data_IF_825477115175
#
_entry.id   IF_825477115175
#
_cell.length_a   1.000
_cell.length_b   1.000
_cell.length_c   1.000
_cell.angle_alpha   90.00
_cell.angle_beta   90.00
_cell.angle_gamma   90.00
#
_symmetry.space_group_name_H-M   'P 1'
#
loop_
_entity.id
_entity.type
_entity.pdbx_description
1 polymer ?
#
# COMPACT_ATOMS: atom_id res chain seq x y z
N UNK A 1 14.79 -34.52 49.07
CA UNK A 1 15.23 -35.01 47.55
C UNK A 1 13.90 -35.64 46.83
N UNK A 2 13.80 -34.75 45.87
CA UNK A 2 12.62 -34.79 44.78
C UNK A 2 13.07 -35.66 43.65
N UNK A 3 12.41 -36.80 42.79
CA UNK A 3 12.68 -37.70 41.97
C UNK A 3 12.97 -36.66 40.45
N UNK A 4 13.43 -36.80 39.81
CA UNK A 4 13.44 -36.26 38.46
C UNK A 4 12.24 -37.41 37.51
N UNK A 5 11.42 -36.39 37.48
CA UNK A 5 10.19 -37.42 36.50
C UNK A 5 10.56 -37.45 34.85
N UNK A 6 10.75 -38.33 34.63
CA UNK A 6 11.31 -38.89 33.38
C UNK A 6 10.26 -38.23 31.98
N UNK A 7 11.05 -37.86 30.91
CA UNK A 7 10.19 -37.62 29.36
C UNK A 7 9.25 -38.32 29.14
N UNK A 8 7.98 -37.69 28.90
CA UNK A 8 7.18 -38.61 28.27
C UNK A 8 7.71 -39.33 26.90
N UNK A 9 7.26 -40.73 26.59
CA UNK A 9 7.83 -41.34 25.32
C UNK A 9 7.25 -40.30 24.35
N UNK A 10 7.61 -40.12 22.73
CA UNK A 10 7.16 -39.51 21.55
C UNK A 10 6.05 -40.76 21.73
N UNK A 11 5.18 -40.43 21.31
CA UNK A 11 3.63 -41.56 20.39
C UNK A 11 4.48 -41.71 18.97
N UNK A 12 4.05 -43.17 19.09
CA UNK A 12 4.54 -43.95 17.88
C UNK A 12 3.60 -43.36 16.44
N UNK A 13 4.78 -43.28 15.40
CA UNK A 13 4.21 -42.45 14.76
C UNK A 13 3.02 -43.23 13.98
N UNK A 14 1.84 -43.08 13.74
CA UNK A 14 0.73 -44.01 13.06
C UNK A 14 1.44 -44.30 11.82
N UNK A 15 1.37 -45.30 11.57
CA UNK A 15 1.49 -46.48 10.03
C UNK A 15 0.18 -45.34 9.24
N UNK A 16 0.70 -44.89 8.27
CA UNK A 16 0.17 -44.38 7.32
C UNK A 16 -0.97 -45.81 6.54
N UNK A 17 -2.14 -45.31 6.61
CA UNK A 17 -3.01 -45.86 5.83
C UNK A 17 -2.94 -46.19 4.70
N UNK A 18 -2.98 -47.55 3.66
CA UNK A 18 -2.79 -47.60 2.18
C UNK A 18 -2.83 -46.38 1.44
N UNK A 19 -4.31 -46.01 1.36
CA UNK A 19 -5.03 -45.00 0.68
C UNK A 19 -4.51 -43.23 0.79
N UNK A 20 -3.85 -43.37 2.05
CA UNK A 20 -2.97 -42.21 2.75
C UNK A 20 -1.61 -41.83 1.75
N UNK A 21 -0.58 -42.89 2.14
CA UNK A 21 0.87 -43.14 1.13
C UNK A 21 0.09 -42.60 -0.34
N UNK A 22 -1.01 -43.19 -1.10
CA UNK A 22 -1.02 -42.99 -2.59
C UNK A 22 -1.55 -41.47 -2.93
N UNK A 23 -2.33 -41.06 -1.80
CA UNK A 23 -2.82 -39.19 -2.04
C UNK A 23 -1.37 -38.54 -1.35
N UNK A 24 -0.80 -38.68 -0.65
CA UNK A 24 0.50 -38.12 -0.82
C UNK A 24 1.38 -37.98 -1.84
N UNK A 25 1.81 -39.46 -2.54
CA UNK A 25 2.67 -39.73 -3.91
C UNK A 25 1.68 -39.45 -4.56
N UNK A 26 0.56 -38.79 -4.68
CA UNK A 26 0.12 -37.87 -6.08
C UNK A 26 0.08 -36.17 -5.69
N UNK A 27 -0.09 -36.18 -3.97
CA UNK A 27 0.09 -34.74 -4.23
C UNK A 27 1.88 -34.28 -4.79
N UNK A 28 2.42 -35.68 -4.13
CA UNK A 28 3.96 -35.26 -4.64
C UNK A 28 4.52 -34.71 -5.99
N UNK A 29 3.86 -35.43 -6.82
CA UNK A 29 4.16 -35.23 -8.58
C UNK A 29 3.40 -34.54 -8.81
N UNK A 30 2.73 -34.12 -8.39
CA UNK A 30 2.11 -32.59 -8.58
C UNK A 30 2.45 -31.31 -8.12
N UNK A 31 3.25 -31.53 -7.10
CA UNK A 31 3.67 -30.20 -6.44
C UNK A 31 4.39 -29.14 -6.82
N UNK A 32 5.07 -29.68 -8.31
CA UNK A 32 5.84 -28.72 -8.50
C UNK A 32 5.41 -28.10 -9.90
N UNK A 33 4.20 -28.26 -10.38
CA UNK A 33 2.95 -27.88 -11.21
C UNK A 33 2.32 -26.69 -10.55
N UNK A 34 1.73 -27.57 -9.10
CA UNK A 34 0.73 -26.71 -8.65
C UNK A 34 2.04 -25.14 -8.30
N UNK A 35 3.27 -25.47 -7.56
CA UNK A 35 3.63 -24.11 -7.26
C UNK A 35 4.07 -23.66 -8.60
N UNK A 36 4.19 -24.35 -9.55
CA UNK A 36 4.29 -23.15 -10.98
C UNK A 36 2.86 -22.29 -11.23
N UNK A 37 1.50 -22.88 -10.43
CA UNK A 37 0.55 -22.00 -10.97
C UNK A 37 0.16 -21.10 -9.57
N UNK A 38 0.70 -21.79 -8.42
CA UNK A 38 1.06 -20.39 -7.27
C UNK A 38 1.60 -19.77 -7.17
N UNK A 39 2.89 -19.28 -7.99
CA UNK A 39 3.93 -18.17 -8.73
C UNK A 39 3.03 -17.31 -9.66
N UNK A 40 2.14 -17.88 -10.53
CA UNK A 40 1.86 -17.33 -11.97
C UNK A 40 0.60 -16.63 -11.90
N UNK A 41 -0.13 -17.21 -10.50
CA UNK A 41 -1.51 -16.69 -9.87
C UNK A 41 -0.82 -15.19 -9.16
N UNK A 42 -0.15 -15.33 -8.48
CA UNK A 42 0.14 -14.32 -7.73
C UNK A 42 0.81 -12.89 -8.54
N UNK A 43 1.41 -13.56 -9.25
CA UNK A 43 1.79 -12.26 -10.46
C UNK A 43 0.63 -11.66 -11.16
N UNK A 44 -0.38 -12.35 -11.33
CA UNK A 44 -1.56 -11.80 -11.92
C UNK A 44 -2.05 -11.90 -11.03
N UNK A 45 -2.69 -11.98 -9.53
CA UNK A 45 -3.20 -10.65 -8.99
C UNK A 45 -2.57 -9.37 -8.55
N UNK A 46 -1.40 -9.71 -8.69
CA UNK A 46 -0.41 -8.12 -8.38
C UNK A 46 -0.61 -7.32 -9.55
N UNK A 47 -0.49 -7.82 -10.71
CA UNK A 47 -0.94 -7.44 -12.33
C UNK A 47 -2.41 -7.27 -11.83
N UNK A 48 -3.61 -7.55 -11.90
CA UNK A 48 -4.87 -6.86 -11.48
C UNK A 48 -4.74 -5.81 -10.47
N UNK A 49 -4.14 -6.36 -9.21
CA UNK A 49 -4.34 -4.94 -7.91
C UNK A 49 -4.02 -3.85 -8.85
N UNK A 50 -2.42 -3.56 -9.45
CA UNK A 50 -1.75 -2.73 -9.74
C UNK A 50 -2.59 -1.90 -11.34
N UNK A 51 -3.07 -2.71 -12.05
CA UNK A 51 -3.93 -2.12 -12.98
C UNK A 51 -5.69 -1.36 -12.68
N UNK A 52 -5.52 -1.68 -11.96
CA UNK A 52 -7.17 -0.70 -10.75
C UNK A 52 -6.37 0.11 -9.96
N UNK A 53 -5.47 0.28 -9.73
CA UNK A 53 -4.98 1.35 -8.85
C UNK A 53 -4.84 1.07 -7.61
N UNK A 54 -5.36 -0.35 -7.47
CA UNK A 54 -4.78 -0.53 -5.86
C UNK A 54 -3.87 -1.35 -5.06
N UNK A 55 -3.54 -0.34 -4.43
CA UNK A 55 -1.52 -0.65 -3.38
C UNK A 55 -1.94 -1.87 -2.61
N UNK A 56 -2.44 -2.87 -2.67
CA UNK A 56 -1.54 -3.74 -1.01
C UNK A 56 -0.80 -3.61 -0.44
N UNK A 57 -0.81 -3.52 0.63
CA UNK A 57 0.64 -3.74 1.98
C UNK A 57 1.62 -4.90 1.58
N UNK A 58 0.97 -5.81 1.22
CA UNK A 58 1.52 -7.37 0.44
C UNK A 58 0.66 -7.93 -0.20
N UNK A 59 0.89 -8.76 -0.87
CA UNK A 59 0.63 -10.38 -1.63
C UNK A 59 1.88 -11.14 -0.85
N UNK A 60 1.56 -11.92 -0.37
CA UNK A 60 1.97 -13.34 0.22
C UNK A 60 1.52 -14.56 -0.73
N UNK A 61 1.97 -15.61 -1.15
CA UNK A 61 1.76 -16.69 -2.12
C UNK A 61 2.16 -17.51 -0.81
N UNK A 62 1.94 -19.28 -0.96
CA UNK A 62 1.89 -20.39 -0.57
C UNK A 62 1.31 -21.67 -0.74
N UNK A 63 2.69 -22.41 -1.68
CA UNK A 63 2.12 -23.87 -1.66
C UNK A 63 2.37 -24.78 -1.03
N UNK A 64 1.62 -25.68 -0.28
CA UNK A 64 1.41 -26.30 0.98
C UNK A 64 2.44 -27.29 0.61
N UNK A 65 3.01 -27.67 1.65
CA UNK A 65 4.34 -28.49 1.69
C UNK A 65 3.82 -30.37 1.70
N UNK A 66 4.42 -30.96 1.30
CA UNK A 66 3.84 -32.33 1.26
C UNK A 66 3.76 -32.71 2.82
N UNK A 67 4.32 -32.58 3.68
CA UNK A 67 4.23 -32.78 4.83
C UNK A 67 3.00 -32.03 5.44
N UNK A 68 2.74 -30.65 5.59
CA UNK A 68 1.72 -30.02 5.94
C UNK A 68 0.54 -30.59 5.08
N UNK A 69 0.28 -31.23 3.74
CA UNK A 69 -0.67 -31.80 3.51
C UNK A 69 -0.98 -33.52 3.61
N UNK A 70 0.23 -34.11 3.78
CA UNK A 70 0.29 -35.20 4.77
C UNK A 70 -0.33 -35.19 6.49
N UNK A 71 -0.07 -34.40 7.13
CA UNK A 71 -0.53 -33.74 8.12
C UNK A 71 -1.99 -33.34 8.11
N UNK A 72 -2.63 -32.72 7.26
CA UNK A 72 -3.99 -32.41 7.34
C UNK A 72 -5.06 -33.41 6.41
N UNK A 73 -4.58 -34.26 5.83
CA UNK A 73 -5.57 -35.57 5.53
C UNK A 73 -5.71 -36.67 6.75
N UNK A 74 -4.51 -36.52 7.64
CA UNK A 74 -4.57 -37.56 8.84
C UNK A 74 -4.94 -37.10 9.78
N UNK A 75 -5.63 -35.46 9.89
CA UNK A 75 -6.55 -35.19 11.14
C UNK A 75 -7.25 -35.90 11.52
N UNK A 76 -7.90 -36.72 12.84
CA UNK A 76 -8.86 -37.07 13.17
C UNK A 76 -9.89 -36.59 13.03
N UNK A 77 -10.94 -37.10 12.67
CA UNK A 77 -12.52 -36.58 12.41
C UNK A 77 -12.41 -35.99 11.16
N UNK A 78 -11.69 -36.11 10.01
CA UNK A 78 -12.15 -35.32 8.72
C UNK A 78 -11.23 -36.69 7.71
N UNK A 79 -12.13 -37.24 6.93
CA UNK A 79 -12.36 -38.05 6.19
C UNK A 79 -12.27 -37.91 4.95
N UNK A 80 -11.35 -37.56 4.31
CA UNK A 80 -10.81 -36.97 2.75
C UNK A 80 -11.31 -37.94 1.73
N UNK A 81 -11.97 -38.42 0.91
CA UNK A 81 -12.69 -39.30 -0.30
C UNK A 81 -11.45 -39.08 -1.37
N UNK A 82 -11.24 -37.28 -1.84
CA UNK A 82 -10.54 -36.61 -3.29
C UNK A 82 -10.08 -35.88 -2.65
N UNK A 83 -8.76 -35.61 -1.15
CA UNK A 83 -8.07 -34.62 -0.64
C UNK A 83 -7.49 -34.11 -1.85
N UNK A 84 -7.12 -34.17 -3.16
CA UNK A 84 -6.65 -33.02 -4.01
C UNK A 84 -7.73 -31.92 -4.22
N UNK A 85 -9.30 -32.43 -4.65
CA UNK A 85 -10.05 -31.88 -5.19
C UNK A 85 -10.99 -31.09 -3.78
N UNK A 86 -10.86 -31.89 -2.51
CA UNK A 86 -11.15 -31.57 -1.21
C UNK A 86 -10.53 -30.10 -0.42
N UNK A 87 -9.95 -30.32 -0.42
CA UNK A 87 -8.63 -29.21 0.23
C UNK A 87 -8.27 -28.36 -0.44
N UNK A 88 -9.08 -27.08 -0.13
CA UNK A 88 -8.98 -25.30 -1.11
C UNK A 88 -7.69 -25.00 -0.90
N UNK A 89 -6.98 -24.67 0.13
CA UNK A 89 -5.53 -24.65 0.36
C UNK A 89 -4.67 -25.11 0.21
N UNK A 90 -4.13 -25.91 -1.30
CA UNK A 90 -2.96 -26.47 -1.53
C UNK A 90 -2.12 -25.19 -2.30
N UNK A 91 -2.82 -24.44 -3.25
CA UNK A 91 -2.16 -23.05 -3.25
C UNK A 91 -3.15 -21.71 -2.45
N UNK A 92 -2.60 -20.91 -1.91
CA UNK A 92 -2.90 -19.95 -0.75
C UNK A 92 -2.22 -18.47 -1.59
N UNK A 93 -3.15 -17.99 -1.67
CA UNK A 93 -2.84 -16.14 -1.42
C UNK A 93 -3.48 -15.94 -0.13
N UNK A 94 -2.52 -14.90 0.06
CA UNK A 94 -2.96 -13.89 1.08
C UNK A 94 -2.85 -11.94 0.35
N UNK A 95 -3.90 -11.59 0.07
CA UNK A 95 -3.52 -10.34 -0.35
C UNK A 95 -4.13 -9.05 1.41
N UNK A 96 -3.39 -8.43 1.78
CA UNK A 96 -3.22 -7.43 3.04
C UNK A 96 -3.33 -6.37 1.96
N UNK A 97 -4.41 -5.44 2.04
CA UNK A 97 -4.63 -4.23 2.15
C UNK A 97 -5.01 -3.21 3.42
N UNK A 98 -4.97 -1.82 3.04
CA UNK A 98 -4.85 -0.90 3.86
C UNK A 98 -6.23 -0.40 4.71
N UNK A 99 -6.79 -0.38 3.57
CA UNK A 99 -8.87 0.13 3.95
C UNK A 99 -9.58 -1.03 3.60
N UNK A 100 -10.74 -0.52 4.46
CA UNK A 100 -11.95 -1.81 4.24
C UNK A 100 -12.27 -1.70 3.17
N UNK A 101 -12.52 -0.70 2.40
CA UNK A 101 -13.43 -0.36 1.01
C UNK A 101 -12.36 -0.59 -0.06
N UNK A 102 -11.07 -1.22 -0.02
CA UNK A 102 -10.06 -1.68 -0.40
C UNK A 102 -9.98 -3.31 -0.77
N UNK A 103 -10.80 -4.15 0.43
CA UNK A 103 -11.34 -5.55 0.17
C UNK A 103 -12.25 -5.48 -1.01
N UNK A 104 -13.21 -4.18 -0.77
CA UNK A 104 -14.76 -4.71 -1.47
C UNK A 104 -14.29 -4.65 -2.91
N UNK A 105 -13.21 -3.68 -3.34
CA UNK A 105 -12.14 -3.47 -4.53
C UNK A 105 -12.08 -4.32 -5.48
N UNK A 106 -11.20 -4.73 -4.16
CA UNK A 106 -10.16 -6.31 -4.70
C UNK A 106 -11.02 -7.52 -5.08
N UNK A 107 -12.46 -7.56 -3.90
CA UNK A 107 -13.32 -8.63 -4.02
C UNK A 107 -14.17 -8.42 -5.68
N UNK A 108 -14.08 -7.88 -6.05
CA UNK A 108 -14.94 -6.96 -7.33
C UNK A 108 -13.91 -7.83 -8.40
N UNK A 109 -12.40 -7.32 -8.46
CA UNK A 109 -11.66 -7.45 -9.26
C UNK A 109 -11.53 -9.46 -9.32
N UNK A 110 -11.42 -9.59 -7.62
CA UNK A 110 -11.66 -11.10 -8.20
C UNK A 110 -12.41 -12.45 -8.69
N UNK A 111 -13.36 -11.67 -8.46
CA UNK A 111 -14.73 -12.08 -9.23
C UNK A 111 -15.39 -11.67 -10.95
N UNK A 112 -14.63 -10.61 -11.09
CA UNK A 112 -14.51 -10.60 -12.55
C UNK A 112 -13.67 -11.38 -13.18
N UNK A 113 -12.29 -11.78 -12.53
CA UNK A 113 -11.52 -12.29 -13.41
C UNK A 113 -11.14 -13.81 -13.35
N UNK A 114 -11.86 -14.30 -12.14
CA UNK A 114 -11.76 -15.54 -12.05
C UNK A 114 -12.99 -16.11 -11.47
N UNK A 115 -13.02 -17.80 -11.58
CA UNK A 115 -14.82 -18.63 -11.52
C UNK A 115 -14.23 -18.91 -9.66
N UNK A 116 -15.60 -18.47 -8.90
CA UNK A 116 -15.46 -18.32 -7.85
C UNK A 116 -16.72 -19.24 -7.63
N UNK A 117 -15.83 -20.51 -6.62
CA UNK A 117 -16.76 -21.36 -5.69
C UNK A 117 -17.35 -20.90 -4.39
N UNK A 118 -18.68 -20.46 -4.95
CA UNK A 118 -19.25 -19.84 -3.53
C UNK A 118 -19.25 -20.42 -2.73
N UNK A 119 -19.42 -21.77 -2.65
CA UNK A 119 -19.85 -22.80 -1.62
C UNK A 119 -18.86 -23.10 -0.70
N UNK A 120 -17.76 -22.88 -1.52
CA UNK A 120 -16.08 -23.05 -0.47
C UNK A 120 -15.71 -21.94 -0.15
N UNK A 121 -16.51 -20.66 -0.81
CA UNK A 121 -15.94 -19.12 -0.41
C UNK A 121 -16.61 -19.24 1.19
N UNK A 122 -16.15 -17.78 2.05
CA UNK A 122 -16.65 -17.57 2.58
C UNK A 122 -16.18 -15.98 3.10
N UNK A 123 -17.31 -15.34 3.33
CA UNK A 123 -17.04 -14.15 4.67
C UNK A 123 -17.73 -14.11 5.64
N UNK A 124 -16.47 -14.23 6.49
CA UNK A 124 -17.05 -13.84 7.64
C UNK A 124 -16.71 -12.75 8.19
N UNK A 125 -16.87 -12.06 7.56
CA UNK A 125 -17.39 -10.61 7.90
C UNK A 125 -19.25 -10.28 8.16
N UNK A 126 -19.47 -11.14 6.75
CA UNK A 126 -20.85 -11.10 7.07
C UNK A 126 -21.87 -12.26 7.62
N UNK A 127 -21.16 -13.15 8.44
CA UNK A 127 -21.08 -14.07 8.98
C UNK A 127 -21.60 -14.02 10.73
N UNK A 128 -21.31 -12.98 11.18
CA UNK A 128 -21.00 -12.85 12.79
C UNK A 128 -22.40 -11.91 12.69
N UNK A 129 -22.67 -12.75 13.97
CA UNK A 129 -24.16 -12.24 14.60
C UNK A 129 -23.64 -10.52 15.38
N UNK A 130 -24.69 -9.63 15.92
CA UNK A 130 -24.59 -8.06 15.77
C UNK A 130 -23.49 -8.61 17.40
N UNK A 131 -23.81 -9.45 17.98
CA UNK A 131 -23.20 -9.76 19.79
C UNK A 131 -22.14 -10.49 19.48
N UNK A 132 -21.40 -10.64 18.42
CA UNK A 132 -20.41 -11.38 18.32
C UNK A 132 -19.11 -10.62 17.16
N UNK A 133 -17.59 -10.43 18.07
CA UNK A 133 -16.40 -9.91 17.53
C UNK A 133 -15.84 -10.72 17.38
N UNK A 134 -14.76 -10.84 16.37
CA UNK A 134 -13.73 -12.30 15.66
C UNK A 134 -13.22 -11.75 15.11
N UNK A 135 -12.69 -12.74 14.25
CA UNK A 135 -11.79 -12.87 13.04
C UNK A 135 -12.38 -12.84 12.18
N UNK A 136 -12.39 -11.21 11.66
CA UNK A 136 -12.90 -11.22 10.26
C UNK A 136 -11.58 -11.19 8.75
N UNK A 137 -12.17 -11.92 7.93
CA UNK A 137 -11.35 -12.31 6.64
C UNK A 137 -12.56 -12.58 5.40
N UNK A 138 -12.14 -12.23 4.25
CA UNK A 138 -12.67 -12.73 3.31
C UNK A 138 -12.18 -13.66 2.28
N UNK A 139 -12.30 -14.87 2.07
CA UNK A 139 -11.76 -15.95 1.17
C UNK A 139 -12.58 -16.28 0.29
N UNK A 140 -11.64 -16.43 -1.11
CA UNK A 140 -12.13 -17.09 -2.27
C UNK A 140 -11.87 -18.52 -2.46
N UNK A 141 -12.21 -19.35 -2.44
CA UNK A 141 -11.98 -20.30 -3.90
C UNK A 141 -11.97 -20.08 -5.22
N UNK A 142 -10.92 -19.89 -5.57
CA UNK A 142 -11.02 -19.01 -7.51
C UNK A 142 -10.12 -20.31 -7.94
N UNK A 143 -11.13 -20.31 -9.24
CA UNK A 143 -9.43 -21.10 -10.51
C UNK A 143 -10.34 -20.34 -11.70
N UNK A 144 -9.33 -20.47 -12.41
CA UNK A 144 -9.16 -19.95 -14.15
C UNK A 144 -10.12 -19.85 -14.66
N UNK A 145 -10.59 -18.59 -15.20
CA UNK A 145 -12.19 -18.68 -15.98
C UNK A 145 -11.54 -18.83 -17.57
N UNK A 146 -12.26 -19.20 -18.36
CA UNK A 146 -12.34 -19.02 -19.89
C UNK A 146 -12.67 -17.35 -20.21
N UNK A 147 -11.23 -17.18 -21.16
CA UNK A 147 -10.38 -18.05 -21.87
C UNK A 147 -9.74 -18.34 -21.53
N UNK A 148 -8.78 -17.84 -20.17
CA UNK A 148 -7.40 -18.24 -19.48
C UNK A 148 -6.87 -19.15 -19.47
N UNK A 149 -8.18 -20.18 -19.21
CA UNK A 149 -7.59 -21.92 -19.11
C UNK A 149 -7.28 -22.37 -20.37
N UNK A 150 -7.66 -21.71 -21.60
CA UNK A 150 -7.22 -22.52 -23.10
C UNK A 150 -6.03 -21.65 -23.19
N UNK A 151 -5.28 -20.73 -22.87
CA UNK A 151 -4.04 -19.98 -23.26
C UNK A 151 -2.96 -21.04 -23.19
N UNK A 152 -2.20 -21.53 -24.55
CA UNK A 152 -0.74 -22.13 -23.68
C UNK A 152 -0.16 -22.05 -22.41
N UNK A 153 0.09 -20.95 -22.43
CA UNK A 153 0.78 -20.74 -20.35
C UNK A 153 -0.21 -21.00 -19.43
N UNK A 154 -1.22 -21.44 -19.44
CA UNK A 154 -2.27 -21.46 -18.31
C UNK A 154 -2.95 -22.95 -18.55
N UNK A 155 -2.95 -23.40 -19.95
CA UNK A 155 -3.62 -24.86 -19.68
C UNK A 155 -3.67 -25.68 -19.13
N UNK A 156 -2.38 -25.91 -18.30
CA UNK A 156 -1.59 -27.31 -17.53
C UNK A 156 -2.81 -26.73 -15.81
N UNK A 157 -3.08 -25.79 -15.89
CA UNK A 157 -3.21 -25.24 -14.36
C UNK A 157 -4.92 -25.07 -14.65
N UNK A 158 -5.86 -25.58 -15.82
CA UNK A 158 -7.34 -25.33 -15.91
C UNK A 158 -7.99 -26.32 -14.37
N UNK A 159 -7.64 -27.04 -14.00
CA UNK A 159 -7.94 -28.10 -13.30
C UNK A 159 -7.36 -27.41 -11.54
N UNK A 160 -6.95 -26.68 -11.30
CA UNK A 160 -6.16 -25.80 -10.41
C UNK A 160 -6.98 -24.99 -9.35
N UNK A 161 -7.27 -25.16 -7.99
CA UNK A 161 -8.22 -23.89 -7.48
C UNK A 161 -7.02 -23.53 -6.53
N UNK A 162 -7.21 -22.35 -6.67
CA UNK A 162 -6.76 -21.59 -5.14
C UNK A 162 -7.40 -20.96 -4.27
N UNK A 163 -7.22 -20.96 -2.57
CA UNK A 163 -7.42 -19.51 -1.73
C UNK A 163 -7.13 -18.53 -1.71
N UNK A 164 -7.70 -17.81 -2.33
CA UNK A 164 -7.15 -15.92 -1.84
C UNK A 164 -7.85 -15.40 -0.42
N UNK A 165 -7.17 -15.36 0.36
CA UNK A 165 -7.68 -14.70 1.81
C UNK A 165 -7.12 -12.99 1.99
N UNK A 166 -8.37 -12.50 1.51
CA UNK A 166 -8.10 -10.90 1.26
C UNK A 166 -8.69 -10.58 2.90
N UNK A 167 -7.54 -9.34 3.54
CA UNK A 167 -7.68 -8.72 4.89
C UNK A 167 -7.07 -7.78 4.52
N UNK A 168 -7.77 -6.57 5.85
CA UNK A 168 -6.99 -5.95 6.16
C UNK A 168 -5.29 -5.93 6.89
N UNK A 169 -4.65 -4.42 7.15
CA UNK A 169 -3.72 -4.89 7.98
C UNK A 169 -3.81 -5.30 9.32
N UNK A 170 -4.92 -4.78 10.10
CA UNK A 170 -5.31 -4.97 11.35
C UNK A 170 -5.62 -6.10 11.06
N UNK A 171 -6.61 -6.88 10.19
CA UNK A 171 -6.96 -8.11 10.27
C UNK A 171 -6.08 -9.02 10.31
N UNK A 172 -4.95 -8.79 9.19
CA UNK A 172 -4.07 -9.76 9.80
C UNK A 172 -3.11 -9.67 11.12
N UNK A 173 -2.79 -8.70 11.72
CA UNK A 173 -2.41 -8.78 12.72
C UNK A 173 -3.17 -9.19 13.67
N UNK A 174 -4.56 -9.66 13.42
CA UNK A 174 -5.20 -10.12 14.77
C UNK A 174 -5.15 -11.61 14.20
N UNK A 175 -5.03 -12.05 12.99
CA UNK A 175 -4.85 -13.22 13.02
C UNK A 175 -3.86 -13.70 13.16
N UNK A 176 -2.94 -13.50 13.25
CA UNK A 176 -1.45 -13.41 13.48
C UNK A 176 -1.39 -13.62 14.70
N UNK A 177 -1.72 -13.00 15.69
CA UNK A 177 -1.54 -12.45 17.31
C UNK A 177 -2.44 -14.21 17.59
N UNK A 178 -4.09 -14.08 16.95
CA UNK A 178 -4.82 -15.21 17.92
C UNK A 178 -4.25 -16.78 17.30
N UNK A 179 -3.72 -16.50 16.28
CA UNK A 179 -2.99 -18.07 15.73
C UNK A 179 -1.77 -18.34 16.53
N UNK A 180 -1.72 -17.28 17.10
CA UNK A 180 0.10 -17.39 17.90
C UNK A 180 0.09 -18.04 18.93
N UNK A 181 -1.20 -17.48 19.77
CA UNK A 181 -1.96 -17.81 21.10
C UNK A 181 -2.34 -19.26 20.85
N UNK A 182 -3.40 -19.60 20.18
CA UNK A 182 -3.39 -20.81 20.07
C UNK A 182 -2.55 -22.23 20.26
N UNK A 183 -1.84 -21.65 18.55
CA UNK A 183 -0.59 -22.59 18.97
C UNK A 183 0.24 -23.02 19.76
N UNK A 184 0.60 -22.01 20.63
CA UNK A 184 1.43 -21.76 21.86
C UNK A 184 0.77 -22.86 23.25
N UNK A 185 -0.82 -22.51 23.40
CA UNK A 185 -1.81 -23.12 24.65
C UNK A 185 -2.19 -24.36 23.64
N UNK A 186 -1.63 -25.50 23.87
CA UNK A 186 -2.05 -27.02 24.02
C UNK A 186 -2.78 -26.93 25.29
N UNK A 187 -3.24 -26.06 26.06
CA UNK A 187 -4.25 -26.01 27.13
C UNK A 187 -5.63 -24.54 26.64
N UNK A 188 -6.59 -25.02 26.44
CA UNK A 188 -7.26 -23.99 26.36
C UNK A 188 -7.48 -22.69 26.90
N UNK A 189 -6.80 -21.57 26.28
CA UNK A 189 -7.39 -20.10 26.86
C UNK A 189 -8.35 -20.07 27.97
N UNK A 190 -7.99 -19.32 28.72
CA UNK A 190 -8.59 -19.20 29.87
C UNK A 190 -9.50 -18.19 29.61
N UNK A 191 -10.76 -18.01 30.37
CA UNK A 191 -11.84 -17.46 29.47
C UNK A 191 -11.66 -15.71 29.90
N UNK A 192 -10.87 -15.73 30.84
CA UNK A 192 -10.62 -14.04 30.90
C UNK A 192 -9.52 -13.08 29.76
N UNK A 193 -8.76 -14.74 29.44
CA UNK A 193 -7.55 -14.07 27.87
C UNK A 193 -8.43 -13.94 26.96
N UNK A 194 -9.52 -14.99 27.14
CA UNK A 194 -10.41 -15.29 26.08
C UNK A 194 -11.82 -13.35 25.76
N UNK A 195 -11.93 -13.30 26.42
CA UNK A 195 -12.49 -12.00 26.74
C UNK A 195 -11.53 -10.96 26.32
N UNK A 196 -10.36 -10.94 26.99
CA UNK A 196 -9.02 -9.70 26.24
C UNK A 196 -9.11 -9.73 24.88
N UNK A 197 -9.17 -11.14 24.91
CA UNK A 197 -8.59 -11.15 22.83
C UNK A 197 -10.01 -10.89 22.01
N UNK A 198 -11.15 -10.81 22.78
CA UNK A 198 -12.60 -10.49 22.00
C UNK A 198 -12.33 -8.77 21.88
N UNK A 199 -12.22 -7.99 23.11
CA UNK A 199 -12.28 -6.78 23.03
C UNK A 199 -11.33 -6.18 21.99
N UNK A 200 -10.45 -6.92 22.22
CA UNK A 200 -9.26 -6.49 21.15
C UNK A 200 -9.26 -6.39 19.82
N UNK A 201 -10.37 -7.90 19.44
CA UNK A 201 -11.11 -7.49 17.92
C UNK A 201 -11.50 -6.83 17.72
N UNK A 202 -12.97 -6.06 19.11
CA UNK A 202 -13.51 -5.09 18.30
C UNK A 202 -13.32 -3.59 18.22
N UNK A 203 -11.88 -3.15 19.01
CA UNK A 203 -10.60 -2.63 18.84
C UNK A 203 -10.11 -1.90 17.62
N UNK A 204 -10.01 -3.12 17.30
CA UNK A 204 -9.01 -3.06 15.58
C UNK A 204 -10.26 -3.22 14.66
N UNK A 205 -11.19 -3.93 14.85
CA UNK A 205 -12.34 -3.40 13.94
C UNK A 205 -12.94 -2.17 13.99
N UNK A 206 -12.83 -1.09 14.85
CA UNK A 206 -13.60 0.12 14.88
C UNK A 206 -12.44 0.91 14.22
N UNK A 207 -11.19 0.32 14.59
CA UNK A 207 -9.74 1.52 14.30
C UNK A 207 -9.46 1.52 12.45
N UNK A 208 -9.97 0.16 12.05
CA UNK A 208 -10.61 -0.04 10.63
C UNK A 208 -11.33 0.97 9.75
N UNK A 209 -12.72 0.35 10.80
CA UNK A 209 -13.87 1.18 10.16
C UNK A 209 -13.24 3.32 9.95
N UNK A 210 -12.78 3.60 11.32
CA UNK A 210 -11.82 4.62 11.77
C UNK A 210 -11.30 5.14 10.62
N UNK A 211 -9.84 3.94 10.49
CA UNK A 211 -9.03 4.80 8.69
C UNK A 211 -9.99 4.49 7.67
N UNK A 212 -10.42 3.96 7.52
CA UNK A 212 -11.32 4.07 6.45
C UNK A 212 -12.42 5.08 6.20
N UNK A 213 -13.00 5.69 7.08
CA UNK A 213 -13.67 7.42 7.37
C UNK A 213 -12.65 8.07 7.01
N UNK A 214 -11.88 8.05 7.70
CA UNK A 214 -10.62 9.20 7.21
C UNK A 214 -9.87 9.25 5.75
N UNK A 215 -10.11 8.00 5.16
CA UNK A 215 -9.39 8.05 4.15
C UNK A 215 -10.32 8.60 2.86
N UNK A 216 -11.69 8.16 3.62
CA UNK A 216 -12.63 8.38 2.42
C UNK A 216 -12.67 10.59 2.17
N UNK A 217 -12.63 10.46 3.70
CA UNK A 217 -12.82 11.90 3.91
C UNK A 217 -11.74 13.08 3.15
N UNK A 218 -10.66 12.36 3.51
CA UNK A 218 -9.67 13.01 2.58
C UNK A 218 -9.59 12.79 1.08
N UNK A 219 -10.19 11.82 0.45
CA UNK A 219 -10.00 11.39 -1.36
C UNK A 219 -11.67 12.45 -1.47
N UNK A 220 -12.62 12.66 -0.56
CA UNK A 220 -13.53 13.53 -0.98
C UNK A 220 -13.31 14.75 -1.16
N UNK A 221 -12.68 15.45 -0.19
CA UNK A 221 -11.87 16.45 0.11
C UNK A 221 -10.91 16.88 -1.40
N UNK A 222 -9.98 15.94 -1.63
CA UNK A 222 -9.13 15.83 -2.98
C UNK A 222 -10.06 16.19 -4.08
N UNK A 223 -11.24 15.38 -4.24
CA UNK A 223 -12.19 15.62 -5.07
C UNK A 223 -12.56 16.83 -5.41
N UNK A 224 -13.64 17.15 -4.10
CA UNK A 224 -14.01 18.32 -3.99
C UNK A 224 -12.97 19.82 -4.80
N UNK A 225 -11.33 19.66 -3.83
CA UNK A 225 -10.42 20.59 -4.50
C UNK A 225 -10.09 20.81 -5.78
N UNK A 226 -10.07 19.39 -6.53
CA UNK A 226 -10.21 19.05 -7.47
C UNK A 226 -11.22 19.82 -8.42
N UNK A 227 -12.40 19.68 -8.27
CA UNK A 227 -13.73 20.65 -8.65
C UNK A 227 -13.45 21.94 -8.39
N UNK A 228 -13.53 22.51 -7.84
CA UNK A 228 -13.02 23.93 -6.81
C UNK A 228 -11.92 24.39 -8.51
N UNK A 229 -10.53 23.97 -8.11
CA UNK A 229 -9.81 24.30 -9.23
C UNK A 229 -10.04 24.48 -10.34
N UNK A 230 -10.58 23.25 -11.36
CA UNK A 230 -11.34 23.35 -12.51
C UNK A 230 -12.41 24.21 -12.60
N UNK A 231 -12.98 25.11 -11.52
CA UNK A 231 -14.18 25.99 -12.04
C UNK A 231 -13.56 27.90 -11.48
N UNK A 232 -11.89 27.65 -11.27
CA UNK A 232 -11.32 28.94 -10.95
C UNK A 232 -11.95 29.37 -9.54
N UNK A 233 -12.17 28.34 -8.71
CA UNK A 233 -12.36 29.03 -7.33
C UNK A 233 -11.29 28.69 -6.27
N UNK A 234 -10.77 30.28 -5.89
CA UNK A 234 -9.74 30.53 -5.47
C UNK A 234 -9.59 30.40 -4.45
N UNK A 235 -10.96 30.02 -3.30
CA UNK A 235 -11.12 30.39 -1.99
C UNK A 235 -10.40 28.98 -1.08
N UNK A 236 -9.74 27.62 -1.54
CA UNK A 236 -9.60 26.85 -0.61
C UNK A 236 -8.39 26.70 -0.16
N UNK A 237 -8.19 26.38 1.69
CA UNK A 237 -7.26 26.70 2.33
C UNK A 237 -6.08 25.43 1.69
N UNK A 238 -4.75 25.90 1.93
CA UNK A 238 -3.92 25.51 1.82
C UNK A 238 -3.07 24.67 2.85
N UNK A 239 -2.77 23.25 1.90
CA UNK A 239 -2.02 21.91 2.71
C UNK A 239 -1.44 21.10 1.49
N UNK A 240 -1.05 19.93 1.98
CA UNK A 240 -0.01 19.13 1.34
C UNK A 240 -1.09 18.90 0.56
N UNK A 241 -2.46 18.47 0.13
CA UNK A 241 -3.35 17.86 -0.92
C UNK A 241 -3.74 18.91 -1.65
N UNK A 242 -4.06 20.21 -1.21
CA UNK A 242 -4.45 21.48 -2.40
C UNK A 242 -3.31 21.85 -2.97
N UNK A 243 -2.38 21.56 -2.84
CA UNK A 243 -0.80 22.04 -3.16
C UNK A 243 -0.53 20.88 -4.30
N UNK A 244 -0.70 19.52 -4.25
CA UNK A 244 -0.33 18.47 -4.56
C UNK A 244 -1.62 18.96 -5.96
N UNK A 245 -2.93 19.05 -6.04
CA UNK A 245 -4.03 19.24 -7.03
C UNK A 245 -3.00 20.67 -7.73
N UNK A 246 -2.85 21.62 -7.11
CA UNK A 246 -2.95 22.97 -7.75
C UNK A 246 -1.55 22.76 -8.98
N UNK A 247 -0.29 21.59 -8.77
CA UNK A 247 0.49 21.44 -9.33
C UNK A 247 0.29 20.88 -10.57
N UNK A 248 -0.50 19.64 -10.37
CA UNK A 248 -1.42 19.14 -11.77
C UNK A 248 -2.27 19.95 -12.65
N UNK A 249 -2.51 21.26 -12.12
CA UNK A 249 -3.84 21.73 -12.67
C UNK A 249 -3.92 22.83 -12.74
N UNK A 250 -3.03 24.00 -12.46
CA UNK A 250 -2.75 25.03 -12.82
C UNK A 250 -1.65 25.30 -13.75
N UNK A 251 -1.77 25.81 -14.69
CA UNK A 251 -0.36 26.37 -15.43
C UNK A 251 0.32 26.70 -14.94
N UNK A 252 0.59 27.69 -14.11
CA UNK A 252 1.13 28.48 -13.32
C UNK A 252 2.42 28.00 -13.22
N UNK A 253 2.85 26.94 -12.22
CA UNK A 253 3.69 25.62 -11.72
C UNK A 253 4.43 25.63 -13.05
N UNK A 254 3.65 25.02 -13.93
CA UNK A 254 3.94 24.33 -15.51
C UNK A 254 5.46 25.79 -16.20
N UNK A 255 4.42 26.82 -15.82
CA UNK A 255 5.36 27.79 -17.02
C UNK A 255 6.73 28.04 -15.56
N UNK A 256 6.36 28.16 -14.62
CA UNK A 256 7.46 28.27 -13.55
C UNK A 256 8.73 27.63 -13.88
N UNK A 257 8.35 26.10 -13.92
CA UNK A 257 9.25 25.08 -14.70
C UNK A 257 9.85 25.26 -15.79
N UNK A 258 9.17 25.17 -16.89
CA UNK A 258 9.89 25.98 -17.97
C UNK A 258 10.74 27.08 -18.29
N UNK A 259 10.24 28.00 -17.20
CA UNK A 259 11.30 29.25 -16.94
C UNK A 259 12.49 28.90 -16.19
N UNK A 260 12.36 28.21 -15.31
CA UNK A 260 14.17 27.34 -14.50
C UNK A 260 14.23 26.02 -15.77
N UNK A 261 13.87 25.62 -17.00
CA UNK A 261 14.54 24.63 -17.91
C UNK A 261 15.11 25.82 -18.62
N UNK A 262 14.63 27.09 -19.06
CA UNK A 262 15.03 27.50 -20.28
C UNK A 262 16.75 28.94 -19.39
N UNK A 263 16.50 28.79 -18.21
CA UNK A 263 17.85 29.23 -17.71
C UNK A 263 19.22 28.41 -17.51
N UNK A 264 18.80 26.70 -17.30
CA UNK A 264 19.81 25.92 -17.91
C UNK A 264 19.57 24.68 -16.69
N UNK A 265 18.37 25.11 -15.56
CA UNK A 265 18.02 23.73 -15.18
C UNK A 265 17.98 22.35 -15.16
N UNK A 266 17.75 21.41 -14.83
CA UNK A 266 17.55 20.23 -15.56
C UNK A 266 16.46 19.08 -14.94
N UNK A 267 15.98 18.53 -15.50
CA UNK A 267 15.04 17.66 -15.20
C UNK A 267 15.93 15.93 -14.59
N UNK A 268 15.43 15.27 -13.79
CA UNK A 268 16.15 13.91 -13.53
C UNK A 268 15.72 12.94 -14.80
N UNK A 269 16.82 12.40 -14.55
CA UNK A 269 16.40 11.46 -15.81
C UNK A 269 17.67 10.30 -15.37
N UNK A 270 17.84 9.53 -16.37
CA UNK A 270 18.59 8.00 -16.02
C UNK A 270 19.98 7.94 -15.31
N UNK A 271 20.64 9.34 -16.01
CA UNK A 271 22.15 9.47 -15.29
C UNK A 271 22.17 10.28 -14.04
N UNK A 272 20.79 10.74 -13.69
CA UNK A 272 20.81 11.62 -12.25
C UNK A 272 19.01 11.33 -12.04
N UNK A 273 18.86 10.18 -11.52
CA UNK A 273 17.64 9.93 -10.79
C UNK A 273 17.56 10.68 -9.34
N UNK A 274 15.88 11.23 -9.35
CA UNK A 274 16.16 11.69 -7.89
C UNK A 274 16.36 10.60 -7.06
N UNK A 275 16.90 10.90 -5.91
CA UNK A 275 16.92 10.00 -4.86
C UNK A 275 15.91 9.01 -4.06
N UNK A 276 14.70 9.17 -4.54
CA UNK A 276 13.40 8.57 -4.08
C UNK A 276 12.34 9.16 -4.38
N UNK A 277 11.26 8.69 -4.70
CA UNK A 277 9.56 9.34 -4.85
C UNK A 277 9.16 10.32 -4.05
N UNK A 278 9.24 9.92 -2.76
CA UNK A 278 9.19 10.66 -1.61
C UNK A 278 9.59 12.13 -1.55
N UNK A 279 10.45 12.54 -2.28
CA UNK A 279 11.58 13.81 -1.95
C UNK A 279 10.40 14.69 -2.72
N UNK A 280 9.63 14.58 -3.87
CA UNK A 280 8.37 15.26 -4.32
C UNK A 280 7.43 15.56 -2.97
N UNK A 281 7.32 15.04 -1.97
CA UNK A 281 6.04 15.16 -1.30
C UNK A 281 6.73 15.89 -0.32
N UNK A 282 8.31 15.93 0.53
CA UNK A 282 8.35 16.63 0.99
C UNK A 282 8.47 18.37 0.34
N UNK A 283 9.05 18.49 -0.97
CA UNK A 283 8.65 19.96 -1.64
C UNK A 283 7.48 20.49 -1.09
N UNK A 284 6.27 19.62 -2.04
CA UNK A 284 4.67 19.84 -1.61
C UNK A 284 4.81 20.24 -0.35
N UNK A 285 5.50 19.55 0.76
CA UNK A 285 4.86 20.28 2.40
C UNK A 285 5.54 21.18 2.58
N UNK A 286 6.75 21.65 2.11
CA UNK A 286 7.43 22.96 1.90
C UNK A 286 6.61 24.36 1.28
N UNK A 287 6.25 23.78 0.71
CA UNK A 287 5.01 24.86 -0.27
C UNK A 287 4.09 25.20 0.37
N UNK A 288 3.45 24.32 0.96
CA UNK A 288 2.47 24.28 2.13
C UNK A 288 2.53 24.97 2.88
N UNK A 289 3.86 24.68 3.80
CA UNK A 289 4.07 25.35 5.53
C UNK A 289 4.13 26.71 4.98
N UNK A 290 5.16 27.29 4.23
CA UNK A 290 6.05 28.60 3.33
C UNK A 290 4.49 29.28 2.98
N UNK A 291 3.23 28.49 2.56
CA UNK A 291 2.68 29.61 2.13
C UNK A 291 0.67 29.68 3.06
N UNK A 292 0.47 28.45 3.66
CA UNK A 292 -0.18 28.45 5.17
C UNK A 292 -0.86 30.02 5.57
N UNK A 293 0.77 30.40 6.35
CA UNK A 293 0.30 31.33 7.00
C UNK A 293 0.74 33.29 6.24
N UNK A 294 0.75 33.13 5.14
CA UNK A 294 1.21 34.72 3.94
C UNK A 294 0.10 33.88 3.12
N UNK A 295 -0.98 33.25 2.85
CA UNK A 295 -1.88 33.41 2.07
C UNK A 295 -3.52 32.67 2.06
N UNK A 296 -4.27 32.98 2.28
CA UNK A 296 -5.78 33.07 2.70
C UNK A 296 -5.81 31.56 1.87
N UNK A 297 -5.30 31.19 0.80
CA UNK A 297 -5.92 29.90 -0.53
C UNK A 297 -5.16 30.21 -1.50
N UNK A 298 -5.20 28.64 -2.37
CA UNK A 298 -4.61 28.54 -3.37
C UNK A 298 -4.89 29.59 -4.51
N UNK A 299 -5.90 30.37 -4.33
CA UNK A 299 -6.01 31.26 -5.19
C UNK A 299 -4.86 32.64 -5.47
N UNK A 300 -5.30 33.09 -4.09
CA UNK A 300 -4.23 34.00 -3.64
C UNK A 300 -2.62 33.73 -3.87
N UNK A 301 -2.44 32.47 -3.20
CA UNK A 301 -1.45 31.86 -3.69
C UNK A 301 -0.86 31.79 -5.33
N UNK A 302 -1.72 31.77 -6.12
CA UNK A 302 -1.17 31.48 -7.52
C UNK A 302 -1.74 33.04 -8.45
N UNK A 303 -2.63 33.68 -7.70
CA UNK A 303 -2.28 35.54 -8.60
C UNK A 303 -1.17 35.87 -7.90
N UNK A 304 -0.66 35.82 -6.66
CA UNK A 304 0.41 36.03 -6.09
C UNK A 304 2.35 35.62 -6.71
N UNK A 305 1.90 34.17 -7.27
CA UNK A 305 3.07 33.78 -8.02
C UNK A 305 2.87 34.38 -9.53
N UNK A 306 1.63 34.41 -10.13
CA UNK A 306 1.71 35.32 -11.67
C UNK A 306 1.84 36.22 -11.17
N UNK A 307 1.71 37.23 -10.54
CA UNK A 307 2.13 38.96 -10.69
C UNK A 307 3.62 39.00 -10.42
N UNK A 308 4.35 37.91 -9.80
CA UNK A 308 5.71 38.38 -9.56
C UNK A 308 6.12 36.91 -10.64
N UNK A 309 5.64 36.88 -11.60
CA UNK A 309 6.69 35.91 -12.36
C UNK A 309 7.82 36.23 -13.37
N UNK A 310 7.96 37.23 -12.99
CA UNK A 310 9.54 37.88 -14.15
C UNK A 310 10.21 38.35 -12.92
N UNK A 311 9.89 38.50 -11.94
CA UNK A 311 10.76 39.10 -11.16
C UNK A 311 11.47 37.55 -10.47
N UNK A 312 10.65 35.93 -10.39
CA UNK A 312 10.84 34.44 -10.43
C UNK A 312 11.55 34.10 -11.04
N UNK A 313 11.92 35.07 -12.32
CA UNK A 313 12.87 34.59 -13.48
C UNK A 313 14.45 35.10 -13.10
N UNK A 314 14.08 36.41 -13.45
CA UNK A 314 15.08 36.97 -12.41
C UNK A 314 15.68 36.28 -11.43
N UNK A 315 15.00 35.46 -10.72
CA UNK A 315 15.55 35.33 -9.51
C UNK A 315 16.11 33.77 -9.64
N UNK A 316 15.69 32.66 -10.36
CA UNK A 316 16.52 31.53 -11.32
C UNK A 316 16.99 31.61 -11.36
N UNK A 317 17.79 32.87 -12.88
CA UNK A 317 18.63 33.19 -13.00
C UNK A 317 19.83 33.33 -12.69
N UNK A 318 19.63 34.84 -11.54
CA UNK A 318 20.84 34.51 -10.16
C UNK A 318 21.11 33.40 -9.54
N UNK A 319 20.15 32.47 -9.28
CA UNK A 319 20.57 30.96 -8.79
C UNK A 319 21.27 30.20 -9.21
N UNK A 320 20.58 30.12 -10.25
CA UNK A 320 21.34 29.46 -10.80
C UNK A 320 23.20 30.21 -11.39
N UNK A 321 23.17 31.41 -12.18
CA UNK A 321 24.63 31.81 -11.85
C UNK A 321 25.20 31.61 -10.69
N UNK A 322 24.93 31.63 -9.37
CA UNK A 322 25.61 31.88 -8.50
C UNK A 322 26.32 30.62 -7.88
N UNK A 323 26.05 29.40 -8.77
CA UNK A 323 26.38 28.10 -8.79
C UNK A 323 27.02 27.60 -9.93
N UNK A 324 28.36 28.18 -10.93
CA UNK A 324 28.71 27.53 -12.05
C UNK A 324 28.99 26.49 -12.08
N UNK A 325 29.01 25.56 -12.74
CA UNK A 325 29.47 24.50 -12.89
C UNK A 325 28.54 23.00 -12.10
N UNK A 326 27.70 23.51 -11.02
CA UNK A 326 26.81 22.40 -10.75
C UNK A 326 25.52 22.34 -11.28
N UNK A 327 25.29 21.10 -11.62
CA UNK A 327 23.87 20.35 -11.85
C UNK A 327 22.63 20.69 -10.92
N UNK A 328 21.43 21.76 -11.72
CA UNK A 328 21.04 21.77 -10.50
C UNK A 328 19.28 20.98 -10.87
N UNK A 329 19.34 19.74 -10.20
CA UNK A 329 18.26 18.93 -10.82
C UNK A 329 16.86 19.44 -10.18
N UNK A 330 15.98 19.76 -10.64
CA UNK A 330 14.59 20.11 -10.65
C UNK A 330 13.38 19.59 -10.91
N UNK A 331 12.35 19.60 -10.23
CA UNK A 331 11.39 19.28 -10.63
C UNK A 331 10.27 20.03 -10.11
N UNK A 332 8.81 19.97 -10.72
CA UNK A 332 7.92 20.93 -10.89
C UNK A 332 7.76 21.55 -9.45
N UNK A 333 7.22 20.88 -7.90
CA UNK A 333 7.25 20.98 -6.83
C UNK A 333 8.44 21.75 -6.23
N UNK A 334 9.73 21.70 -6.81
CA UNK A 334 10.78 22.30 -6.04
C UNK A 334 10.87 23.80 -6.92
N UNK A 335 10.66 23.61 -7.90
CA UNK A 335 10.62 25.47 -8.61
C UNK A 335 9.46 25.59 -7.74
N UNK A 336 8.52 25.01 -7.73
CA UNK A 336 7.19 25.84 -7.00
C UNK A 336 7.77 26.57 -5.52
N UNK A 337 8.33 25.86 -4.57
CA UNK A 337 8.69 26.31 -3.24
C UNK A 337 10.26 26.90 -3.36
N UNK A 338 10.85 27.01 -5.16
CA UNK A 338 11.95 27.96 -4.96
C UNK A 338 10.94 29.30 -5.14
N UNK A 339 10.23 29.15 -5.61
CA UNK A 339 9.58 31.05 -6.14
C UNK A 339 8.87 30.83 -4.78
N UNK A 340 7.91 30.24 -3.97
CA UNK A 340 7.47 30.59 -3.15
C UNK A 340 8.74 31.06 -1.78
N UNK A 341 9.55 31.07 -1.61
CA UNK A 341 10.99 30.94 -0.89
C UNK A 341 11.39 32.30 -1.30
N UNK A 342 11.23 33.13 -2.69
CA UNK A 342 11.79 34.08 -2.95
C UNK A 342 10.84 35.31 -2.70
N UNK A 343 8.96 34.97 -3.00
CA UNK A 343 7.83 35.52 -2.73
C UNK A 343 7.96 36.14 -1.50
N UNK A 344 7.92 34.73 -0.39
CA UNK A 344 7.86 35.54 1.07
C UNK A 344 8.96 35.76 1.55
N UNK A 345 10.41 36.19 0.68
CA UNK A 345 11.81 36.20 1.23
C UNK A 345 11.99 36.91 2.75
N UNK A 346 10.61 37.76 3.01
CA UNK A 346 11.33 38.21 4.45
C UNK A 346 11.52 37.57 6.01
N UNK A 347 11.42 36.11 5.67
CA UNK A 347 11.12 35.47 6.89
C UNK A 347 11.91 34.74 6.46
N UNK A 348 12.76 34.61 5.94
CA UNK A 348 13.66 33.45 4.93
C UNK A 348 14.57 33.61 5.58
N UNK A 349 15.59 32.67 6.03
CA UNK A 349 16.76 32.46 7.00
C UNK A 349 17.30 30.76 6.33
N UNK A 350 18.93 31.64 6.52
CA UNK A 350 19.64 30.26 6.62
C UNK A 350 19.20 28.78 7.52
N UNK A 351 19.19 29.27 8.89
CA UNK A 351 18.69 28.50 9.75
C UNK A 351 17.16 27.25 9.21
N UNK A 352 16.19 28.24 8.83
CA UNK A 352 14.98 27.37 8.20
C UNK A 352 15.43 26.38 7.27
N UNK A 353 16.35 27.08 6.14
CA UNK A 353 16.53 25.58 5.49
C UNK A 353 17.17 24.70 5.81
N UNK A 354 18.18 24.88 6.39
CA UNK A 354 19.33 24.15 7.26
C UNK A 354 18.09 22.55 7.75
N UNK A 355 17.20 23.11 8.24
CA UNK A 355 15.97 22.64 9.29
C UNK A 355 15.30 21.97 8.62
N UNK A 356 14.87 22.41 7.16
CA UNK A 356 14.08 21.48 6.10
C UNK A 356 15.47 20.75 5.10
N UNK A 357 16.70 20.59 5.85
CA UNK A 357 17.29 19.48 4.52
C UNK A 357 18.48 20.17 3.93
N UNK A 358 18.11 21.45 3.79
CA UNK A 358 19.29 22.05 2.90
C UNK A 358 20.91 21.40 3.70
N UNK A 359 21.75 21.96 2.50
CA UNK A 359 22.99 21.67 2.82
C UNK A 359 23.26 23.25 3.43
N UNK A 360 23.91 23.96 4.43
CA UNK A 360 24.38 25.08 4.92
C UNK A 360 24.69 25.98 3.65
N UNK A 361 25.75 25.96 2.59
CA UNK A 361 26.26 26.35 1.70
C UNK A 361 25.34 26.60 0.68
N UNK A 362 24.24 25.47 0.15
CA UNK A 362 23.21 25.78 -0.86
C UNK A 362 21.83 26.65 -0.20
N UNK A 363 21.49 26.72 1.05
CA UNK A 363 21.04 27.61 1.96
C UNK A 363 21.40 29.17 1.94
N UNK A 364 22.47 28.98 2.20
CA UNK A 364 23.18 30.83 2.20
C UNK A 364 23.23 31.48 0.63
N UNK A 365 23.25 30.61 -0.30
CA UNK A 365 23.49 30.60 -1.68
C UNK A 365 21.46 31.45 -1.88
N UNK A 366 20.80 29.98 -1.36
CA UNK A 366 19.19 30.75 -2.13
C UNK A 366 18.69 32.17 -1.35
N UNK A 367 19.48 32.34 0.37
CA UNK A 367 18.80 33.01 0.79
C UNK A 367 19.59 34.71 0.10
N UNK A 368 20.83 34.69 0.36
CA UNK A 368 20.87 35.86 -0.21
C UNK A 368 21.08 35.64 -2.03
N UNK A 369 20.56 35.01 -2.06
CA UNK A 369 20.26 35.39 -3.64
C UNK A 369 18.96 35.84 -3.82
N UNK A 370 18.22 35.32 -3.03
CA UNK A 370 16.42 35.64 -2.87
C UNK A 370 16.37 37.22 -2.43
N UNK A 371 16.85 37.53 -1.34
CA UNK A 371 17.50 39.10 -0.73
C UNK A 371 17.95 40.16 -1.47
N UNK A 372 18.62 39.94 -2.51
CA UNK A 372 19.62 40.70 -3.50
C UNK A 372 18.60 41.05 -4.89
N UNK A 373 17.77 39.96 -4.68
CA UNK A 373 16.74 40.33 -5.97
C UNK A 373 15.47 41.25 -5.82
N UNK A 374 14.95 42.12 -7.06
CA UNK A 374 14.11 42.87 -6.50
C UNK A 374 12.75 42.16 -6.74
N UNK A 375 11.86 42.50 -6.28
CA UNK A 375 10.80 41.33 -5.82
C UNK A 375 9.80 42.69 -6.92
#
# INVERSE_FOLDING_TARGET
MKKPKGKAPKKPSAQATPSTSTHTETYSSIHQTLNAFTEKTHILLKELTDRHGIKPQSIERRTKTIESFREKINRPGKNYTDPLNQLTDLSGHRIIVHYLDDIDKVSKIIEQEFNIDKAASSDKRANLAPHELGYLSRHFIISLKHPRTTLPEWNSYANFKAEVQLRTVLQHAWAAIEHSLQYKSEVDIPSNSRRRLFRLSGLLELADEEFNLLQNEQQHTKTEIRKALRKGSSGVEINTVTISAYLEQSKTPEELLQSALSVGFTLPDEEHPLPNKAFNDHYVSGVASISQDKTENIGSLDAILRKNKESIEFFLKALFAARPGSVWLVTKPFVLMLSCYFVFREELSVEMLIQNGWSKNVAEIVVSTAKNQPL
#
